data_IF_365175104911
#
_entry.id   IF_365175104911
#
_cell.length_a   1.000
_cell.length_b   1.000
_cell.length_c   1.000
_cell.angle_alpha   90.00
_cell.angle_beta   90.00
_cell.angle_gamma   90.00
#
_symmetry.space_group_name_H-M   'P 1'
#
loop_
_entity.id
_entity.type
_entity.pdbx_description
1 polymer ?
#
# COMPACT_ATOMS: atom_id res chain seq x y z
N UNK A 1 10.29 32.98 67.50
CA UNK A 1 8.80 32.72 66.84
C UNK A 1 8.41 33.43 67.91
N UNK A 2 7.01 33.89 67.71
CA UNK A 2 6.02 34.43 68.55
C UNK A 2 5.00 33.12 69.11
N UNK A 3 4.63 33.03 69.89
CA UNK A 3 3.31 32.60 69.91
C UNK A 3 1.86 32.23 69.37
N UNK A 4 1.31 33.78 68.79
CA UNK A 4 0.37 34.13 67.63
C UNK A 4 0.93 33.39 66.95
N UNK A 5 1.95 33.75 66.27
CA UNK A 5 2.38 33.00 64.81
C UNK A 5 2.54 31.42 64.94
N UNK A 6 3.05 30.77 66.10
CA UNK A 6 2.67 29.52 66.09
C UNK A 6 1.47 28.81 66.20
N UNK A 7 0.61 29.52 66.79
CA UNK A 7 -0.80 29.08 67.35
C UNK A 7 -1.49 29.27 65.86
N UNK A 8 -0.98 29.83 64.76
CA UNK A 8 -1.72 30.34 63.50
C UNK A 8 -1.05 29.06 62.64
N UNK A 9 -0.27 28.72 62.80
CA UNK A 9 0.70 27.36 61.88
C UNK A 9 0.30 26.00 62.68
N UNK A 10 -0.12 26.11 63.83
CA UNK A 10 -0.13 24.74 64.32
C UNK A 10 -1.02 23.75 63.54
N UNK A 11 -2.81 24.51 62.87
CA UNK A 11 -3.08 23.26 62.12
C UNK A 11 -2.43 22.90 60.58
N UNK A 12 -1.82 23.62 60.16
CA UNK A 12 -1.18 23.24 59.29
C UNK A 12 0.20 22.46 59.23
N UNK A 13 0.91 22.26 60.86
CA UNK A 13 1.36 21.24 60.97
C UNK A 13 0.80 19.70 61.88
N UNK A 14 -0.50 19.80 62.03
CA UNK A 14 -0.90 18.63 62.23
C UNK A 14 -1.70 17.85 61.20
N UNK A 15 -2.12 18.69 59.87
CA UNK A 15 -2.21 18.04 58.64
C UNK A 15 -1.29 16.93 57.94
N UNK A 16 0.20 17.85 58.32
CA UNK A 16 1.60 17.10 57.61
C UNK A 16 1.35 15.53 58.15
N UNK A 17 0.87 15.14 59.50
CA UNK A 17 1.30 13.92 60.15
C UNK A 17 0.12 13.26 59.66
N UNK A 18 -0.67 13.40 59.50
CA UNK A 18 -2.14 12.23 58.34
C UNK A 18 -1.40 12.20 56.93
N UNK A 19 -1.02 12.65 55.99
CA UNK A 19 -0.98 12.99 54.36
C UNK A 19 0.48 12.40 54.10
N UNK A 20 1.15 11.69 54.32
CA UNK A 20 2.17 10.56 53.97
C UNK A 20 2.65 11.53 52.05
N UNK A 21 1.68 11.99 51.23
CA UNK A 21 1.87 13.19 50.30
C UNK A 21 -0.06 14.08 49.95
N UNK A 22 0.09 14.35 50.67
CA UNK A 22 -1.09 15.12 50.39
C UNK A 22 -0.85 16.71 49.93
N UNK A 23 -1.55 17.27 49.05
CA UNK A 23 -0.83 18.54 48.29
C UNK A 23 -0.94 19.69 49.64
N UNK A 24 -1.32 19.90 50.63
CA UNK A 24 -1.15 20.71 51.65
C UNK A 24 0.06 20.19 52.82
N UNK A 25 1.02 19.54 52.20
CA UNK A 25 2.62 19.20 52.51
C UNK A 25 3.02 20.71 52.90
N UNK A 26 3.31 20.39 54.48
CA UNK A 26 4.56 21.74 54.84
C UNK A 26 5.87 22.13 54.67
N UNK A 27 6.83 22.79 54.22
CA UNK A 27 8.21 21.84 53.78
C UNK A 27 8.51 21.50 55.14
N UNK A 28 9.79 20.69 55.15
CA UNK A 28 10.04 20.47 56.60
C UNK A 28 10.92 21.53 57.09
N UNK A 29 11.51 22.47 56.42
CA UNK A 29 12.16 23.67 56.96
C UNK A 29 11.33 24.37 58.09
N UNK A 30 10.23 24.12 57.56
CA UNK A 30 9.48 25.16 58.65
C UNK A 30 8.65 24.52 59.59
N UNK A 31 8.75 22.91 59.65
CA UNK A 31 8.45 22.10 61.03
C UNK A 31 9.46 22.19 62.00
N UNK A 32 11.11 22.34 61.69
CA UNK A 32 11.35 22.10 62.41
C UNK A 32 11.88 23.07 63.82
N UNK A 33 11.37 24.26 63.75
CA UNK A 33 11.68 26.02 64.31
C UNK A 33 10.26 25.22 65.07
N UNK A 34 8.98 24.74 64.84
CA UNK A 34 7.48 25.13 65.38
C UNK A 34 7.72 24.29 66.08
N UNK A 35 8.24 22.34 65.92
CA UNK A 35 8.48 21.76 66.99
C UNK A 35 9.37 21.72 67.82
N UNK A 36 10.56 22.73 67.67
CA UNK A 36 11.42 23.18 68.42
C UNK A 36 10.52 24.30 69.52
N UNK A 37 10.04 25.15 69.62
CA UNK A 37 9.09 26.07 70.31
C UNK A 37 7.90 25.20 70.95
N UNK A 38 7.43 24.40 70.38
CA UNK A 38 6.14 23.32 71.33
C UNK A 38 7.05 22.46 72.41
N UNK A 39 8.26 22.71 71.95
CA UNK A 39 8.71 21.62 72.93
C UNK A 39 9.38 22.78 74.56
N UNK A 40 9.17 23.79 74.10
CA UNK A 40 10.04 24.71 74.91
C UNK A 40 8.77 25.58 75.32
N UNK A 41 7.72 25.75 74.97
CA UNK A 41 6.70 26.77 75.20
C UNK A 41 5.25 25.82 75.84
N UNK A 42 4.83 26.00 77.10
CA UNK A 42 3.74 25.06 77.70
C UNK A 42 2.38 25.35 77.60
N UNK A 43 2.24 26.83 77.22
CA UNK A 43 0.91 27.51 76.59
C UNK A 43 1.02 26.85 75.10
N UNK A 44 1.57 26.85 74.17
CA UNK A 44 1.51 26.18 72.66
C UNK A 44 0.98 24.67 72.47
N UNK A 45 2.07 24.18 73.47
CA UNK A 45 1.73 22.43 73.49
C UNK A 45 0.45 22.05 73.84
N UNK A 46 -0.30 22.79 74.88
CA UNK A 46 -1.93 22.43 75.43
C UNK A 46 -2.01 22.90 74.45
N UNK A 47 -2.37 23.59 73.81
CA UNK A 47 -3.31 24.01 72.94
C UNK A 47 -2.95 22.75 71.75
N UNK A 48 -2.10 22.24 71.66
CA UNK A 48 -1.48 21.71 70.40
C UNK A 48 -2.79 20.36 71.08
N UNK A 49 -2.38 20.29 72.17
CA UNK A 49 -2.91 18.80 72.90
C UNK A 49 -4.97 18.90 72.53
N UNK A 50 -5.25 20.35 72.94
CA UNK A 50 -6.57 20.23 72.89
C UNK A 50 -6.88 19.96 71.56
N UNK A 51 -6.09 20.50 70.29
CA UNK A 51 -6.71 20.54 69.43
C UNK A 51 -6.65 19.13 68.77
N UNK A 52 -5.63 18.01 69.18
CA UNK A 52 -5.21 16.77 68.85
C UNK A 52 -7.06 16.03 69.62
N UNK A 53 -7.05 16.34 71.04
CA UNK A 53 -8.31 15.79 71.13
C UNK A 53 -9.65 15.92 70.71
N UNK A 54 -9.73 16.80 69.72
CA UNK A 54 -10.59 17.54 69.13
C UNK A 54 -10.82 17.00 67.92
N UNK A 55 -9.88 16.67 67.08
CA UNK A 55 -9.64 15.69 66.00
C UNK A 55 -9.82 14.70 66.49
N UNK A 56 -8.96 13.75 67.49
CA UNK A 56 -9.26 12.65 67.60
C UNK A 56 -10.96 11.90 68.13
N UNK A 57 -11.77 12.98 68.55
CA UNK A 57 -13.29 13.04 68.71
C UNK A 57 -13.93 13.19 67.73
N UNK A 58 -13.62 14.06 66.48
CA UNK A 58 -14.04 13.99 65.20
C UNK A 58 -14.38 12.68 64.21
N UNK A 59 -12.69 11.98 64.58
CA UNK A 59 -12.93 10.58 63.77
C UNK A 59 -13.48 9.76 64.26
N UNK A 60 -13.61 9.90 65.76
CA UNK A 60 -14.58 8.98 66.66
C UNK A 60 -15.74 8.63 65.80
N UNK A 61 -16.08 10.04 65.37
CA UNK A 61 -17.66 9.57 64.83
C UNK A 61 -18.25 8.85 63.80
N UNK A 62 -18.61 7.86 63.76
CA UNK A 62 -19.47 6.68 63.11
C UNK A 62 -19.31 7.51 61.38
N UNK A 63 -18.94 7.01 61.09
CA UNK A 63 -18.86 6.93 59.40
C UNK A 63 -19.77 6.70 59.01
N UNK A 64 -20.30 7.54 57.94
CA UNK A 64 -22.17 7.79 57.27
C UNK A 64 -21.47 5.82 56.60
N UNK A 65 -23.07 5.25 57.17
CA UNK A 65 -22.72 4.29 55.97
C UNK A 65 -22.86 4.32 54.81
N UNK A 66 -21.77 3.64 53.68
CA UNK A 66 -21.99 4.13 52.87
C UNK A 66 -23.21 3.15 52.31
N UNK A 67 -24.17 3.56 51.13
CA UNK A 67 -25.03 2.92 50.61
C UNK A 67 -24.60 2.07 49.28
N UNK A 68 -24.91 0.89 49.75
CA UNK A 68 -24.54 -0.17 48.87
C UNK A 68 -24.36 0.05 47.55
N UNK A 69 -25.48 0.47 46.90
CA UNK A 69 -25.61 0.48 45.53
C UNK A 69 -24.16 1.88 44.80
N UNK A 70 -23.69 2.77 45.69
CA UNK A 70 -22.95 3.41 45.60
C UNK A 70 -21.81 3.44 45.55
N UNK A 71 -21.26 1.81 46.44
CA UNK A 71 -20.07 1.19 46.19
C UNK A 71 -20.14 0.18 45.13
N UNK A 72 -21.31 0.12 44.68
CA UNK A 72 -21.11 -0.63 43.18
C UNK A 72 -21.01 -0.03 42.37
N UNK A 73 -21.88 1.11 42.25
CA UNK A 73 -21.24 2.38 40.91
C UNK A 73 -20.02 2.79 41.08
N UNK A 74 -19.48 3.03 41.90
CA UNK A 74 -17.63 3.70 41.94
C UNK A 74 -17.13 3.01 41.76
N UNK A 75 -17.04 1.18 42.13
CA UNK A 75 -16.61 0.06 41.53
C UNK A 75 -16.67 -0.40 40.11
N UNK A 76 -17.84 -0.43 39.44
CA UNK A 76 -18.12 -0.23 38.32
C UNK A 76 -17.31 1.05 37.26
N UNK A 77 -17.47 1.88 37.94
CA UNK A 77 -16.97 3.36 37.38
C UNK A 77 -15.44 3.00 37.75
N UNK A 78 -14.91 2.90 38.50
CA UNK A 78 -13.13 2.85 38.86
C UNK A 78 -12.81 0.98 37.99
N UNK A 79 -13.70 0.47 37.75
CA UNK A 79 -13.44 -0.88 36.84
C UNK A 79 -13.20 -0.40 34.89
N UNK A 80 -14.02 0.53 34.86
CA UNK A 80 -14.69 1.17 33.74
C UNK A 80 -12.83 2.03 33.25
N UNK A 81 -12.65 2.64 34.44
CA UNK A 81 -11.71 3.96 34.30
C UNK A 81 -10.45 2.84 34.07
N UNK A 82 -10.31 2.20 34.77
CA UNK A 82 -8.64 1.19 35.00
C UNK A 82 -8.79 0.62 33.83
N UNK A 83 -9.94 -0.22 32.83
CA UNK A 83 -9.85 -0.72 31.88
C UNK A 83 -9.75 0.46 30.89
N UNK A 84 -10.11 1.76 30.80
CA UNK A 84 -9.73 2.83 29.66
C UNK A 84 -8.62 3.25 29.90
N UNK A 85 -7.80 3.42 31.05
CA UNK A 85 -6.04 3.57 31.45
C UNK A 85 -5.51 2.33 30.63
N UNK A 86 -5.70 0.97 31.07
CA UNK A 86 -4.77 0.24 30.08
C UNK A 86 -5.27 -0.01 28.95
N UNK A 87 -6.70 -0.07 27.97
CA UNK A 87 -6.72 0.75 26.78
C UNK A 87 -5.33 1.97 26.03
N UNK A 88 -5.43 3.02 26.91
CA UNK A 88 -4.38 3.74 26.28
C UNK A 88 -2.75 3.43 27.22
N UNK A 89 -2.61 2.36 27.70
CA UNK A 89 -1.05 2.55 28.33
C UNK A 89 -0.28 0.95 27.42
N UNK A 90 -0.72 0.47 26.50
CA UNK A 90 -0.29 -0.45 25.61
C UNK A 90 -0.92 -0.74 24.30
N UNK A 91 0.11 -0.39 23.36
CA UNK A 91 -0.68 -0.23 22.38
C UNK A 91 -0.90 -1.65 21.42
N UNK A 92 -0.18 -2.89 22.21
CA UNK A 92 -1.10 -4.35 22.33
C UNK A 92 -2.16 -4.64 22.37
N UNK A 93 -2.82 -3.69 23.73
CA UNK A 93 -3.81 -4.27 23.87
C UNK A 93 -4.96 -3.27 22.74
N UNK A 94 -4.51 -2.55 22.36
CA UNK A 94 -5.37 -1.69 21.03
C UNK A 94 -5.52 -2.74 20.21
N UNK A 95 -4.37 -3.23 19.68
CA UNK A 95 -4.29 -4.08 18.35
C UNK A 95 -4.86 -5.33 18.66
N UNK A 96 -4.87 -5.65 20.14
CA UNK A 96 -5.88 -7.01 20.21
C UNK A 96 -7.39 -6.72 19.94
N UNK A 97 -7.47 -5.76 20.56
CA UNK A 97 -9.08 -4.98 20.49
C UNK A 97 -9.25 -5.20 19.49
N UNK A 98 -8.93 -4.32 18.09
CA UNK A 98 -9.14 -4.21 17.30
C UNK A 98 -9.44 -5.02 16.30
N UNK A 99 -8.65 -6.75 16.43
CA UNK A 99 -8.26 -7.51 16.03
C UNK A 99 -9.55 -8.74 16.34
N UNK A 100 -9.85 -8.47 17.89
CA UNK A 100 -11.40 -8.95 17.74
C UNK A 100 -12.39 -8.53 17.41
N UNK A 101 -12.71 -7.41 17.47
CA UNK A 101 -13.78 -6.81 16.71
C UNK A 101 -13.54 -6.93 14.69
N UNK A 102 -12.61 -6.91 14.72
CA UNK A 102 -12.10 -7.25 12.67
C UNK A 102 -12.98 -8.72 12.97
N UNK A 103 -12.28 -9.76 13.74
CA UNK A 103 -12.69 -11.20 13.50
C UNK A 103 -13.92 -11.12 13.53
N UNK A 104 -15.44 -10.20 14.20
CA UNK A 104 -16.13 -10.45 14.51
C UNK A 104 -17.07 -9.85 13.54
N UNK A 105 -16.92 -8.90 13.06
CA UNK A 105 -16.92 -7.94 11.49
C UNK A 105 -16.95 -9.08 10.50
N UNK A 106 -15.85 -9.89 10.28
CA UNK A 106 -15.50 -10.23 9.33
C UNK A 106 -16.33 -11.70 9.65
N UNK A 107 -16.53 -12.14 10.56
CA UNK A 107 -17.56 -13.54 10.48
C UNK A 107 -19.33 -12.94 10.75
N UNK A 108 -19.26 -11.90 10.94
CA UNK A 108 -20.95 -11.27 10.62
C UNK A 108 -21.00 -10.93 9.60
N UNK A 109 -19.73 -10.26 8.60
CA UNK A 109 -20.31 -10.08 7.30
C UNK A 109 -19.92 -11.11 6.37
N UNK A 110 -19.55 -12.20 6.73
CA UNK A 110 -19.16 -13.31 5.59
C UNK A 110 -20.70 -14.26 5.37
N UNK A 111 -21.65 -14.30 6.97
CA UNK A 111 -22.95 -14.66 7.25
C UNK A 111 -24.06 -14.40 5.56
N UNK A 112 -24.30 -13.35 5.55
CA UNK A 112 -25.13 -12.76 4.53
C UNK A 112 -23.93 -12.59 3.14
N UNK A 113 -22.99 -12.39 3.33
CA UNK A 113 -22.14 -12.51 1.76
C UNK A 113 -21.47 -13.62 1.10
N UNK A 114 -21.55 -14.75 1.78
CA UNK A 114 -20.79 -15.71 1.34
C UNK A 114 -21.81 -16.44 -0.21
N UNK A 115 -23.36 -16.46 0.81
CA UNK A 115 -23.98 -16.85 -0.74
C UNK A 115 -23.71 -16.14 -1.85
N UNK A 116 -24.05 -14.31 -1.39
CA UNK A 116 -23.41 -13.53 -2.96
C UNK A 116 -22.09 -13.94 -3.77
N UNK A 117 -21.51 -13.82 -2.92
CA UNK A 117 -19.90 -14.03 -3.04
C UNK A 117 -19.70 -15.22 -4.09
N UNK A 118 -20.02 -16.51 -3.54
CA UNK A 118 -20.06 -17.70 -3.94
C UNK A 118 -21.06 -17.79 -5.17
N UNK A 119 -21.74 -17.44 -5.60
CA UNK A 119 -22.73 -17.43 -6.41
C UNK A 119 -22.19 -16.58 -7.90
N UNK A 120 -21.50 -15.19 -7.28
CA UNK A 120 -20.46 -13.99 -8.22
C UNK A 120 -19.35 -15.43 -8.80
N UNK A 121 -18.58 -15.67 -8.09
CA UNK A 121 -17.57 -16.18 -7.88
C UNK A 121 -17.79 -17.79 -8.97
N UNK A 122 -19.05 -18.50 -9.28
CA UNK A 122 -18.97 -19.41 -9.33
C UNK A 122 -19.45 -19.34 -11.02
N UNK A 123 -20.61 -18.26 -10.91
CA UNK A 123 -21.03 -17.55 -12.45
C UNK A 123 -20.02 -17.17 -13.05
N UNK A 124 -19.13 -16.56 -12.93
CA UNK A 124 -17.97 -16.13 -13.45
C UNK A 124 -17.02 -16.91 -13.88
N UNK A 125 -16.39 -18.15 -13.22
CA UNK A 125 -15.89 -19.24 -13.69
C UNK A 125 -16.75 -19.78 -14.71
N UNK A 126 -17.71 -20.16 -14.85
CA UNK A 126 -18.57 -21.38 -15.95
C UNK A 126 -18.59 -19.97 -16.90
N UNK A 127 -18.84 -18.86 -16.81
CA UNK A 127 -18.81 -18.21 -17.76
C UNK A 127 -17.76 -18.07 -18.14
N UNK A 128 -16.57 -17.81 -17.78
CA UNK A 128 -15.34 -17.63 -18.06
C UNK A 128 -14.58 -18.63 -19.16
N UNK A 129 -14.97 -20.32 -18.40
CA UNK A 129 -14.64 -21.66 -18.80
C UNK A 129 -15.67 -21.56 -20.46
N UNK A 130 -16.83 -21.42 -20.86
CA UNK A 130 -17.45 -21.20 -21.76
C UNK A 130 -16.96 -20.01 -22.63
N UNK A 131 -16.55 -18.85 -22.49
CA UNK A 131 -15.78 -18.21 -23.39
C UNK A 131 -14.55 -18.12 -23.75
N UNK A 132 -13.64 -18.99 -22.24
CA UNK A 132 -12.34 -18.96 -23.18
C UNK A 132 -12.05 -20.49 -24.18
N UNK A 133 -13.19 -21.66 -24.05
CA UNK A 133 -13.16 -22.26 -25.05
C UNK A 133 -13.28 -22.07 -26.09
N UNK A 134 -14.01 -21.20 -26.27
CA UNK A 134 -14.04 -20.34 -28.13
C UNK A 134 -12.69 -19.58 -28.72
N UNK A 135 -11.93 -19.35 -27.84
CA UNK A 135 -10.31 -19.02 -28.35
C UNK A 135 -9.55 -19.86 -28.74
N UNK A 136 -9.65 -21.12 -28.23
CA UNK A 136 -8.95 -22.70 -28.74
C UNK A 136 -8.10 -22.18 -30.07
N UNK A 137 -8.57 -21.91 -30.78
CA UNK A 137 -8.67 -21.99 -32.51
C UNK A 137 -7.48 -20.51 -33.45
N UNK A 138 -7.31 -19.58 -31.93
CA UNK A 138 -6.62 -18.47 -32.57
C UNK A 138 -4.75 -18.81 -32.63
N UNK A 139 -4.66 -19.79 -33.34
CA UNK A 139 -3.14 -19.52 -33.87
C UNK A 139 -2.60 -17.97 -34.19
N UNK A 140 -2.04 -17.57 -33.44
CA UNK A 140 -1.32 -16.34 -33.69
C UNK A 140 0.25 -16.86 -34.34
N UNK A 141 -0.36 -16.80 -36.13
CA UNK A 141 0.65 -16.57 -37.12
C UNK A 141 0.48 -14.79 -37.73
N UNK A 142 0.79 -13.88 -36.93
CA UNK A 142 0.46 -12.64 -37.74
C UNK A 142 1.97 -12.47 -38.28
N UNK A 143 1.68 -12.33 -39.57
CA UNK A 143 2.67 -11.81 -40.14
C UNK A 143 2.61 -10.47 -40.87
N UNK A 144 1.66 -9.48 -40.47
CA UNK A 144 1.69 -8.31 -40.47
C UNK A 144 0.79 -6.96 -39.25
N UNK A 145 2.17 -6.80 -38.74
CA UNK A 145 1.92 -5.91 -37.29
C UNK A 145 1.21 -4.59 -38.65
N UNK A 146 0.51 -4.00 -38.00
CA UNK A 146 0.02 -2.44 -38.31
C UNK A 146 1.31 -1.64 -38.27
N UNK A 147 1.76 -0.75 -38.96
CA UNK A 147 2.24 -0.26 -38.47
C UNK A 147 2.16 1.20 -37.52
N UNK A 148 2.67 1.00 -36.46
CA UNK A 148 2.67 2.19 -35.28
C UNK A 148 3.36 3.04 -36.01
N UNK A 149 2.97 4.14 -35.89
CA UNK A 149 3.66 5.97 -36.46
C UNK A 149 5.07 5.60 -35.51
N UNK A 150 5.17 5.17 -34.71
CA UNK A 150 6.83 4.75 -33.79
C UNK A 150 7.46 3.60 -34.50
N UNK A 151 6.98 2.54 -35.39
CA UNK A 151 7.99 1.75 -36.05
C UNK A 151 7.41 1.31 -37.27
N UNK A 152 7.92 2.25 -38.60
CA UNK A 152 7.76 1.43 -39.92
C UNK A 152 8.42 0.37 -40.42
N UNK A 153 7.65 -0.45 -40.65
CA UNK A 153 8.40 -1.63 -41.63
C UNK A 153 9.02 -0.91 -43.42
N UNK A 154 10.33 -2.26 -43.52
CA UNK A 154 10.37 -1.30 -44.63
C UNK A 154 9.56 -1.18 -45.99
N UNK A 155 10.02 -0.77 -46.91
CA UNK A 155 9.14 -0.42 -48.14
C UNK A 155 9.69 -0.91 -49.38
N UNK A 156 9.48 -1.65 -50.56
CA UNK A 156 10.06 -1.00 -51.55
C UNK A 156 9.73 0.33 -52.29
N UNK A 157 10.98 1.27 -53.05
CA UNK A 157 10.54 2.23 -53.48
C UNK A 157 10.00 2.43 -54.89
N UNK A 158 11.18 1.61 -55.67
CA UNK A 158 11.28 0.98 -57.10
C UNK A 158 11.43 -0.03 -57.33
N UNK A 159 10.82 -0.69 -58.15
CA UNK A 159 11.96 -2.38 -58.66
C UNK A 159 11.58 -1.87 -60.63
N UNK A 160 13.03 -1.74 -61.02
CA UNK A 160 13.78 -1.34 -62.08
C UNK A 160 13.51 -2.34 -63.07
N UNK A 161 13.94 -3.77 -63.01
CA UNK A 161 13.71 -5.04 -63.93
C UNK A 161 12.42 -5.55 -63.74
N UNK A 162 11.96 -6.24 -64.29
CA UNK A 162 11.23 -7.38 -64.25
C UNK A 162 11.83 -9.14 -63.85
N UNK A 163 11.89 -9.15 -62.79
CA UNK A 163 12.62 -10.67 -61.93
C UNK A 163 11.17 -11.78 -62.36
N UNK A 164 11.76 -12.78 -62.80
CA UNK A 164 11.27 -14.12 -63.17
C UNK A 164 9.59 -13.82 -63.96
N UNK A 165 9.60 -15.26 -64.11
CA UNK A 165 7.65 -15.86 -64.76
C UNK A 165 7.22 -16.71 -64.17
N UNK A 166 8.01 -16.77 -62.42
CA UNK A 166 7.41 -17.30 -61.78
C UNK A 166 7.28 -16.21 -60.42
N UNK A 167 6.08 -16.61 -59.50
CA UNK A 167 5.85 -15.49 -58.14
C UNK A 167 6.97 -16.41 -57.02
N UNK A 168 8.13 -15.61 -57.33
CA UNK A 168 9.19 -16.02 -55.83
C UNK A 168 8.87 -14.57 -54.51
N UNK A 169 8.96 -14.86 -53.78
CA UNK A 169 9.10 -14.59 -52.88
C UNK A 169 10.58 -14.50 -51.92
N UNK A 170 11.35 -14.07 -51.76
CA UNK A 170 12.74 -13.39 -51.07
C UNK A 170 12.79 -12.30 -49.63
N UNK A 171 13.29 -12.71 -49.13
CA UNK A 171 13.60 -11.89 -47.71
C UNK A 171 14.74 -10.87 -47.70
N UNK A 172 14.89 -9.99 -47.99
CA UNK A 172 15.33 -9.01 -48.00
C UNK A 172 16.11 -7.88 -46.84
N UNK A 173 17.70 -7.81 -46.50
CA UNK A 173 18.04 -7.29 -45.37
C UNK A 173 18.39 -6.01 -45.84
N UNK A 174 17.70 -4.83 -45.77
CA UNK A 174 17.65 -3.40 -45.84
C UNK A 174 18.57 -2.50 -44.86
N UNK A 175 19.50 -1.49 -45.37
CA UNK A 175 20.21 -0.79 -44.53
C UNK A 175 19.34 0.17 -44.17
N UNK A 176 20.04 1.00 -43.66
CA UNK A 176 19.54 2.63 -43.18
C UNK A 176 19.38 3.75 -44.21
N UNK A 177 20.00 3.49 -45.47
CA UNK A 177 19.87 4.03 -46.73
C UNK A 177 19.14 3.43 -47.21
N UNK A 178 18.11 2.51 -47.26
CA UNK A 178 17.65 1.87 -47.99
C UNK A 178 18.34 0.67 -49.55
N UNK A 179 19.42 0.40 -49.32
CA UNK A 179 20.62 -0.56 -50.24
C UNK A 179 20.17 -1.82 -48.91
N UNK A 180 20.23 -2.77 -49.98
CA UNK A 180 20.06 -4.01 -50.04
C UNK A 180 21.51 -4.71 -49.72
N UNK A 181 22.11 -5.00 -48.40
CA UNK A 181 23.22 -5.40 -48.07
C UNK A 181 23.01 -7.18 -47.78
N UNK A 182 21.80 -8.10 -47.51
CA UNK A 182 21.83 -9.42 -47.76
C UNK A 182 20.42 -10.15 -48.31
N UNK A 183 20.35 -11.32 -48.62
CA UNK A 183 19.21 -11.74 -48.98
C UNK A 183 19.26 -13.20 -48.15
N UNK A 184 18.05 -14.16 -48.44
CA UNK A 184 17.41 -14.97 -48.02
C UNK A 184 16.21 -15.64 -48.49
N UNK A 185 16.30 -17.06 -49.22
CA UNK A 185 15.44 -17.87 -49.28
C UNK A 185 14.25 -18.53 -48.40
N UNK A 186 12.75 -17.40 -48.24
CA UNK A 186 12.13 -18.21 -47.03
C UNK A 186 11.68 -19.64 -47.32
N UNK A 187 11.67 -20.79 -46.36
CA UNK A 187 11.66 -21.65 -45.99
C UNK A 187 10.35 -22.64 -46.89
N UNK A 188 10.32 -23.57 -48.30
CA UNK A 188 9.22 -23.82 -49.26
C UNK A 188 9.62 -23.22 -50.57
N UNK A 189 10.65 -22.19 -50.88
CA UNK A 189 10.99 -21.85 -52.00
C UNK A 189 12.26 -22.09 -52.64
N UNK A 190 12.83 -23.34 -51.84
CA UNK A 190 14.25 -23.92 -52.21
C UNK A 190 14.39 -24.64 -53.39
N UNK A 191 13.07 -25.44 -53.63
CA UNK A 191 13.12 -25.82 -55.00
C UNK A 191 13.65 -24.96 -56.49
N UNK A 192 13.26 -23.67 -56.37
CA UNK A 192 13.30 -22.88 -57.33
C UNK A 192 14.75 -22.56 -57.35
N UNK A 193 15.53 -22.91 -56.34
CA UNK A 193 17.25 -22.16 -56.73
C UNK A 193 18.15 -22.39 -57.77
N UNK A 194 17.79 -22.19 -58.84
CA UNK A 194 18.79 -22.33 -60.32
C UNK A 194 19.91 -20.84 -60.02
N UNK A 195 20.82 -21.82 -60.73
CA UNK A 195 22.17 -20.62 -60.71
C UNK A 195 22.12 -19.50 -61.21
N UNK A 196 20.93 -19.40 -62.65
CA UNK A 196 20.58 -18.17 -63.48
C UNK A 196 19.63 -17.49 -63.11
N UNK A 197 18.70 -18.17 -62.42
CA UNK A 197 17.51 -17.41 -61.25
C UNK A 197 18.03 -16.28 -60.14
N UNK A 198 19.37 -17.06 -59.51
CA UNK A 198 20.23 -16.39 -58.73
C UNK A 198 20.83 -14.68 -59.13
N UNK A 199 21.46 -15.48 -60.26
CA UNK A 199 22.15 -14.21 -61.35
C UNK A 199 21.30 -13.36 -61.30
N UNK A 200 19.93 -13.55 -62.10
CA UNK A 200 19.03 -12.24 -62.47
C UNK A 200 18.39 -11.60 -61.00
N UNK A 201 18.06 -12.15 -60.10
CA UNK A 201 17.81 -11.97 -58.94
C UNK A 201 18.62 -11.20 -57.87
N UNK A 202 20.04 -11.42 -58.19
CA UNK A 202 21.56 -10.36 -57.95
C UNK A 202 21.18 -9.02 -58.11
N UNK A 203 21.35 -9.02 -60.07
CA UNK A 203 21.38 -8.04 -60.87
C UNK A 203 20.11 -7.46 -60.55
N UNK A 204 19.18 -7.43 -60.11
CA UNK A 204 17.94 -6.81 -59.88
C UNK A 204 17.75 -5.78 -58.23
N UNK A 205 18.02 -6.74 -57.95
CA UNK A 205 18.52 -6.91 -56.07
C UNK A 205 19.69 -5.21 -56.17
N UNK A 206 20.40 -5.29 -56.92
CA UNK A 206 21.35 -4.22 -56.92
C UNK A 206 20.72 -2.90 -57.64
N UNK A 207 19.69 -2.77 -58.16
CA UNK A 207 19.18 -1.58 -59.07
C UNK A 207 18.20 -1.70 -58.26
N UNK A 208 17.38 -1.98 -57.22
CA UNK A 208 16.00 -2.01 -56.48
C UNK A 208 16.37 -0.69 -55.41
N UNK A 209 15.59 0.15 -54.93
CA UNK A 209 15.79 1.07 -53.80
C UNK A 209 14.89 0.59 -52.69
N UNK A 210 15.05 0.48 -51.42
CA UNK A 210 13.78 0.55 -50.54
C UNK A 210 13.49 2.00 -49.83
N UNK A 211 12.69 2.37 -49.39
CA UNK A 211 12.74 3.07 -48.14
C UNK A 211 13.25 2.17 -46.72
N UNK A 212 13.94 2.65 -46.28
CA UNK A 212 14.19 2.04 -44.88
C UNK A 212 13.39 1.96 -44.47
N UNK A 213 13.95 0.79 -43.05
CA UNK A 213 12.81 0.97 -41.48
C UNK A 213 12.70 1.97 -40.51
N UNK A 214 11.76 2.86 -40.22
CA UNK A 214 12.33 3.78 -39.43
C UNK A 214 11.70 3.49 -37.94
N UNK A 215 12.59 3.80 -36.84
CA UNK A 215 11.76 3.75 -35.51
C UNK A 215 12.26 5.07 -34.94
N UNK A 216 11.11 5.54 -34.30
CA UNK A 216 11.10 7.20 -33.89
C UNK A 216 11.21 8.20 -35.03
N UNK A 217 11.14 7.75 -36.47
CA UNK A 217 11.05 8.49 -37.60
C UNK A 217 12.69 8.49 -37.98
N UNK A 218 13.98 7.64 -37.39
CA UNK A 218 15.36 7.24 -37.78
C UNK A 218 15.26 6.11 -38.08
N UNK A 219 16.11 6.33 -39.47
CA UNK A 219 16.17 4.85 -40.84
C UNK A 219 17.05 4.05 -39.74
N UNK A 220 16.44 2.59 -39.32
CA UNK A 220 17.00 1.52 -39.24
C UNK A 220 17.24 0.51 -40.04
N UNK A 221 18.52 -0.67 -39.80
CA UNK A 221 18.21 -1.73 -40.78
C UNK A 221 17.31 -2.85 -40.47
N UNK A 222 16.67 -3.25 -41.46
CA UNK A 222 15.69 -5.05 -40.91
C UNK A 222 15.16 -5.05 -42.53
N UNK A 223 14.58 -6.45 -42.15
CA UNK A 223 14.19 -7.63 -43.01
C UNK A 223 12.99 -7.00 -43.76
N UNK A 224 12.53 -7.24 -44.85
CA UNK A 224 11.56 -7.53 -45.75
C UNK A 224 11.49 -8.46 -46.60
N UNK A 225 10.35 -8.52 -46.59
CA UNK A 225 9.67 -10.23 -47.45
C UNK A 225 9.46 -9.20 -48.95
N UNK A 226 10.36 -9.57 -49.75
CA UNK A 226 9.67 -8.93 -51.73
C UNK A 226 9.30 -10.18 -52.04
N UNK A 227 8.30 -9.94 -52.56
CA UNK A 227 7.23 -10.74 -53.76
C UNK A 227 7.55 -10.19 -55.16
N UNK A 228 8.39 -11.26 -56.13
CA UNK A 228 8.21 -11.07 -57.15
C UNK A 228 7.10 -11.52 -57.74
N UNK A 229 6.45 -10.68 -58.58
CA UNK A 229 5.47 -11.25 -59.32
C UNK A 229 5.29 -10.47 -61.15
N UNK A 230 5.03 -11.97 -61.84
CA UNK A 230 5.53 -11.51 -63.36
C UNK A 230 3.64 -10.53 -63.25
N UNK A 231 4.15 -9.40 -63.66
CA UNK A 231 2.62 -7.96 -63.58
C UNK A 231 2.12 -8.07 -64.81
N UNK A 232 0.81 -8.71 -65.09
CA UNK A 232 -0.36 -8.37 -65.75
C UNK A 232 -1.78 -8.37 -65.30
N UNK A 233 -1.74 -7.65 -64.28
CA UNK A 233 -3.08 -7.08 -64.24
C UNK A 233 -3.26 -5.89 -62.70
N UNK A 234 -3.39 -4.71 -63.43
CA UNK A 234 -3.88 -3.22 -62.98
C UNK A 234 -5.65 -3.88 -62.65
N UNK A 235 -5.87 -3.81 -61.39
CA UNK A 235 -6.92 -3.90 -60.39
C UNK A 235 -7.15 -2.26 -60.37
N UNK A 236 -8.49 -1.39 -60.02
CA UNK A 236 -8.82 -0.38 -59.64
C UNK A 236 -10.12 -0.65 -59.41
N UNK A 237 -10.45 -0.85 -57.82
CA UNK A 237 -11.75 -0.60 -57.53
C UNK A 237 -11.46 0.36 -56.48
N UNK A 238 -12.89 1.35 -57.01
CA UNK A 238 -12.80 2.70 -55.98
C UNK A 238 -14.04 2.14 -54.87
#
# INVERSE_FOLDING_TARGET
MDCQNVKSMLAALQDTDMALNGPNHMPESEQSPLRRHLAGCRDCSVHAGQLDLVRHALRARPVRPMPAHLAFSLRAMASREAARRRRYATLRSWVQHRLDHLSLSINNLMRPLALPAAGGLASAVILFSMVMTNFQGIVRDHHNDVPLAIATNPSMKALLLDVSDAEIAVDVFVDENGRVIDYSFPEGFGTDNTSEMRRKLENSLLFTEFNPATTFGQPTSGWVRVKFKSRSQIDVKG
#
